data_IF_967055252985
#
_entry.id   IF_967055252985
#
_cell.length_a   1.000
_cell.length_b   1.000
_cell.length_c   1.000
_cell.angle_alpha   90.00
_cell.angle_beta   90.00
_cell.angle_gamma   90.00
#
_symmetry.space_group_name_H-M   'P 1'
#
loop_
_entity.id
_entity.type
_entity.pdbx_description
1 polymer ?
#
# COMPACT_ATOMS: atom_id res chain seq x y z
N UNK A 1 -2.03 28.63 17.52
CA UNK A 1 -1.91 28.52 16.40
C UNK A 1 -2.91 28.26 15.76
N UNK A 2 -2.69 28.69 13.82
CA UNK A 2 -4.04 28.64 12.95
C UNK A 2 -4.22 27.20 12.71
N UNK A 3 -5.23 26.31 12.71
CA UNK A 3 -5.22 25.05 12.31
C UNK A 3 -6.16 25.27 10.94
N UNK A 4 -6.24 24.57 9.64
CA UNK A 4 -6.88 24.51 8.66
C UNK A 4 -7.75 22.82 8.52
N UNK A 5 -9.07 23.18 7.79
CA UNK A 5 -9.67 21.71 7.72
C UNK A 5 -9.54 21.30 6.57
N UNK A 6 -9.17 20.19 5.96
CA UNK A 6 -9.14 19.88 4.76
C UNK A 6 -9.98 18.72 4.84
N UNK A 7 -10.71 18.89 3.66
CA UNK A 7 -11.98 17.99 3.07
C UNK A 7 -11.62 17.28 1.89
N UNK A 8 -11.36 15.66 2.29
CA UNK A 8 -11.12 14.55 1.18
C UNK A 8 -12.69 14.19 0.62
N UNK A 9 -12.44 13.57 -0.21
CA UNK A 9 -13.49 12.24 -0.74
C UNK A 9 -12.42 11.05 -1.20
N UNK A 10 -13.39 9.83 -0.41
CA UNK A 10 -11.84 9.25 -0.65
C UNK A 10 -13.16 7.65 -0.65
N UNK A 11 -12.85 6.92 -1.59
CA UNK A 11 -13.52 6.10 -2.10
C UNK A 11 -12.86 4.75 -2.83
N UNK A 12 -13.31 2.89 -2.78
CA UNK A 12 -12.65 2.27 -3.94
C UNK A 12 -13.41 1.86 -4.69
N UNK A 13 -12.57 2.03 -6.06
CA UNK A 13 -13.10 1.66 -7.69
C UNK A 13 -12.54 0.66 -8.06
N UNK A 14 -12.85 -0.58 -8.47
CA UNK A 14 -12.24 -1.26 -9.38
C UNK A 14 -10.99 -1.63 -8.73
N UNK A 15 -11.10 -2.03 -7.37
CA UNK A 15 -10.12 -2.45 -6.32
C UNK A 15 -8.32 -1.61 -6.09
N UNK A 16 -9.32 -0.03 -6.75
CA UNK A 16 -8.46 0.84 -5.91
C UNK A 16 -8.12 1.91 -5.23
N UNK A 17 -8.15 2.24 -4.46
CA UNK A 17 -8.41 3.38 -3.84
C UNK A 17 -8.57 5.19 -4.65
N UNK A 18 -9.38 6.15 -4.30
CA UNK A 18 -9.48 6.81 -5.00
C UNK A 18 -9.80 7.70 -4.48
N UNK A 19 -8.90 9.44 -3.93
CA UNK A 19 -8.73 10.34 -3.11
C UNK A 19 -8.79 11.88 -3.54
N UNK A 20 -9.36 12.20 -3.30
CA UNK A 20 -9.61 14.52 -4.06
C UNK A 20 -9.69 14.73 -2.63
N UNK A 21 -8.45 15.57 -2.85
CA UNK A 21 -9.00 17.22 -2.13
C UNK A 21 -10.21 17.77 -2.66
N UNK A 22 -11.24 17.87 -1.67
CA UNK A 22 -12.03 19.13 -1.94
C UNK A 22 -12.03 20.68 -1.83
N UNK A 23 -11.56 21.10 -0.88
CA UNK A 23 -11.10 21.88 0.01
C UNK A 23 -10.75 22.44 0.97
N UNK A 24 -10.08 23.14 1.08
CA UNK A 24 -9.53 23.94 2.42
C UNK A 24 -10.07 24.67 3.36
N UNK A 25 -10.35 24.77 4.42
CA UNK A 25 -11.58 25.69 5.27
C UNK A 25 -10.58 26.28 6.55
N UNK A 26 -11.47 27.63 6.85
CA UNK A 26 -10.35 28.04 8.23
C UNK A 26 -11.42 27.31 9.31
N UNK A 27 -12.66 26.56 9.25
CA UNK A 27 -13.59 26.39 10.65
C UNK A 27 -14.26 24.87 9.74
N UNK A 28 -14.47 23.76 10.53
CA UNK A 28 -14.93 22.53 10.17
C UNK A 28 -16.43 22.41 9.99
N UNK A 29 -17.22 23.87 10.48
CA UNK A 29 -18.41 23.75 9.85
C UNK A 29 -18.56 24.58 8.60
N UNK A 30 -17.43 24.97 8.08
CA UNK A 30 -17.34 25.96 7.00
C UNK A 30 -17.03 24.31 6.02
N UNK A 31 -16.49 23.19 6.19
CA UNK A 31 -16.27 21.60 5.53
C UNK A 31 -17.28 20.87 5.35
N UNK A 32 -17.90 20.79 6.74
CA UNK A 32 -19.32 20.48 7.03
C UNK A 32 -20.20 21.01 5.94
N UNK A 33 -20.45 22.19 5.46
CA UNK A 33 -21.62 23.14 4.67
C UNK A 33 -21.03 22.72 3.21
N UNK A 34 -19.74 22.27 3.10
CA UNK A 34 -19.48 21.90 1.57
C UNK A 34 -19.66 20.52 1.48
N UNK A 35 -19.71 19.39 2.33
CA UNK A 35 -20.37 18.11 2.15
C UNK A 35 -21.63 18.12 2.01
N UNK A 36 -22.58 18.96 2.39
CA UNK A 36 -23.68 19.31 2.10
C UNK A 36 -24.09 19.70 1.11
N UNK A 37 -23.58 20.52 0.26
CA UNK A 37 -23.59 21.23 -0.75
C UNK A 37 -23.11 20.15 -2.05
N UNK A 38 -22.23 19.32 -1.70
CA UNK A 38 -21.27 18.19 -2.92
C UNK A 38 -22.00 17.22 -3.06
N UNK A 39 -22.63 16.54 -1.46
CA UNK A 39 -23.09 15.26 -1.39
C UNK A 39 -24.06 14.35 -2.50
N UNK A 40 -25.03 15.91 -3.18
CA UNK A 40 -25.58 15.33 -4.32
C UNK A 40 -25.21 15.35 -5.27
N UNK A 41 -24.21 15.58 -6.05
CA UNK A 41 -23.39 16.29 -7.26
C UNK A 41 -23.02 14.90 -7.40
N UNK A 42 -22.90 14.42 -9.30
CA UNK A 42 -22.36 13.28 -9.70
C UNK A 42 -21.01 13.33 -9.44
N UNK A 43 -21.02 11.46 -9.16
CA UNK A 43 -19.86 10.96 -8.65
C UNK A 43 -20.01 10.62 -7.16
N UNK A 44 -20.13 12.09 -6.75
CA UNK A 44 -20.00 12.28 -4.54
C UNK A 44 -21.86 11.36 -4.49
N UNK A 45 -22.62 11.78 -4.73
CA UNK A 45 -23.89 10.92 -4.68
C UNK A 45 -23.90 9.19 -4.41
N UNK A 46 -22.95 8.65 -5.49
CA UNK A 46 -22.79 7.35 -5.60
C UNK A 46 -22.44 7.18 -4.61
N UNK A 47 -20.91 8.08 -3.98
CA UNK A 47 -19.97 7.34 -2.91
C UNK A 47 -20.44 8.19 -1.80
N UNK A 48 -21.82 8.62 -1.09
CA UNK A 48 -22.02 9.43 0.02
C UNK A 48 -21.39 9.47 1.00
N UNK A 49 -20.65 8.43 1.38
CA UNK A 49 -20.18 8.10 2.70
C UNK A 49 -18.72 8.25 2.59
N UNK A 50 -18.09 8.56 1.40
CA UNK A 50 -17.08 8.80 1.10
C UNK A 50 -16.20 10.14 1.58
N UNK A 51 -16.90 10.95 2.46
CA UNK A 51 -16.32 12.28 2.56
C UNK A 51 -15.79 12.14 4.27
N UNK A 52 -14.42 12.63 4.15
CA UNK A 52 -13.75 13.02 5.55
C UNK A 52 -12.75 14.31 5.89
N UNK A 53 -12.95 14.93 6.66
CA UNK A 53 -12.70 16.25 7.37
C UNK A 53 -11.22 16.05 8.20
N UNK A 54 -9.91 16.42 8.12
CA UNK A 54 -8.94 16.71 8.93
C UNK A 54 -8.59 17.62 9.42
N UNK A 55 -8.30 18.21 10.43
CA UNK A 55 -7.41 19.29 11.24
C UNK A 55 -6.17 19.13 11.06
N UNK A 56 -5.29 20.10 10.07
CA UNK A 56 -3.63 20.26 9.78
C UNK A 56 -3.52 21.91 10.68
N UNK A 57 -2.47 22.14 11.66
CA UNK A 57 -1.74 23.10 12.03
C UNK A 57 -1.19 23.35 10.74
N UNK A 58 -0.88 24.86 10.42
CA UNK A 58 -0.35 25.48 9.72
C UNK A 58 0.76 25.73 9.88
N UNK A 59 1.84 25.31 9.39
CA UNK A 59 3.38 25.07 9.78
C UNK A 59 4.01 24.28 10.52
N UNK A 60 3.63 22.98 10.31
CA UNK A 60 3.80 21.88 10.43
C UNK A 60 3.52 20.41 9.98
N UNK A 61 4.64 19.73 9.79
CA UNK A 61 4.73 18.53 8.98
C UNK A 61 3.98 17.57 9.61
N UNK A 62 2.95 17.03 9.13
CA UNK A 62 1.44 16.13 9.59
C UNK A 62 1.81 14.73 9.11
N UNK A 63 3.04 14.57 7.94
CA UNK A 63 3.24 13.35 7.72
C UNK A 63 5.15 13.58 7.69
N UNK A 64 5.36 12.55 9.22
CA UNK A 64 7.23 12.53 9.25
C UNK A 64 8.08 11.43 9.76
N UNK A 65 7.27 10.43 9.13
CA UNK A 65 7.69 9.24 9.40
C UNK A 65 8.55 8.43 7.69
N UNK A 66 8.24 9.17 6.91
CA UNK A 66 8.30 9.26 5.36
C UNK A 66 7.29 7.83 4.80
N UNK A 67 7.53 7.00 4.07
CA UNK A 67 6.77 6.13 3.79
C UNK A 67 7.29 4.49 3.30
N UNK A 68 6.53 3.53 3.45
CA UNK A 68 7.13 2.56 2.24
C UNK A 68 5.80 1.67 1.18
N UNK A 69 6.17 1.46 0.07
CA UNK A 69 5.34 0.55 -0.54
C UNK A 69 5.26 -0.78 0.00
N UNK A 70 4.14 -1.88 0.33
CA UNK A 70 4.39 -2.58 1.12
C UNK A 70 3.53 -3.48 -0.40
N UNK A 71 4.21 -4.63 -1.34
CA UNK A 71 3.57 -5.60 -2.31
C UNK A 71 3.87 -7.06 -2.12
N UNK A 72 3.22 -7.76 -1.99
CA UNK A 72 2.95 -9.21 -2.37
C UNK A 72 4.27 -9.74 -3.22
N UNK A 73 4.66 -10.28 -2.50
CA UNK A 73 6.13 -11.26 -3.54
C UNK A 73 5.70 -12.66 -3.13
N UNK A 74 6.26 -13.49 -4.18
CA UNK A 74 6.30 -15.26 -3.79
C UNK A 74 7.78 -15.53 -3.55
N UNK A 75 7.66 -16.45 -2.78
CA UNK A 75 8.98 -17.07 -2.32
C UNK A 75 9.01 -18.48 -2.33
N UNK A 76 10.16 -18.83 -3.06
CA UNK A 76 9.85 -20.76 -3.08
C UNK A 76 10.58 -21.16 -2.05
N UNK A 77 9.93 -23.11 -2.30
CA UNK A 77 10.60 -23.66 -1.10
C UNK A 77 12.16 -23.85 -1.22
N UNK A 78 12.91 -23.91 -0.36
CA UNK A 78 14.14 -24.67 -0.40
C UNK A 78 14.54 -25.75 -0.91
N UNK A 79 13.90 -26.79 -1.00
CA UNK A 79 14.18 -27.90 -1.62
C UNK A 79 12.90 -28.41 -2.80
N UNK A 80 14.04 -28.39 -3.92
CA UNK A 80 13.32 -28.13 -5.61
C UNK A 80 12.42 -29.09 -5.78
N UNK A 81 11.30 -29.79 -5.57
CA UNK A 81 10.61 -30.84 -6.25
C UNK A 81 9.16 -30.44 -6.01
N UNK A 82 8.54 -29.48 -5.68
CA UNK A 82 6.96 -29.19 -5.18
C UNK A 82 7.05 -27.75 -6.08
N UNK A 83 7.74 -27.49 -6.83
CA UNK A 83 6.97 -25.91 -7.43
C UNK A 83 6.65 -24.93 -6.60
N UNK A 84 6.21 -25.21 -5.28
CA UNK A 84 5.68 -24.26 -4.24
C UNK A 84 6.11 -23.17 -4.10
N UNK A 85 5.12 -22.42 -3.93
CA UNK A 85 5.66 -20.92 -3.18
C UNK A 85 4.52 -20.21 -2.32
N UNK A 86 5.17 -19.77 -1.70
CA UNK A 86 4.04 -18.82 -0.42
C UNK A 86 4.18 -17.21 -0.95
N UNK A 87 2.87 -16.92 -0.55
CA UNK A 87 2.99 -15.35 -0.63
C UNK A 87 3.43 -14.65 0.78
N UNK A 88 4.19 -13.42 0.42
CA UNK A 88 4.92 -13.07 1.43
C UNK A 88 4.91 -11.37 1.13
N UNK A 89 4.88 -10.76 2.02
CA UNK A 89 4.80 -9.68 1.87
C UNK A 89 6.15 -8.56 2.21
N UNK A 90 6.59 -7.95 1.34
CA UNK A 90 7.75 -7.28 0.72
C UNK A 90 7.71 -5.45 0.85
N UNK A 91 9.04 -4.76 1.40
CA UNK A 91 8.81 -3.40 1.05
C UNK A 91 9.21 -3.37 -0.42
N UNK A 92 9.08 -2.85 -1.38
CA UNK A 92 9.40 -2.22 -2.67
C UNK A 92 10.71 -1.46 -2.05
N UNK A 93 11.52 -1.57 -2.61
CA UNK A 93 13.15 -0.65 -2.85
C UNK A 93 13.00 -0.21 -4.29
N UNK A 94 14.05 1.20 -4.62
CA UNK A 94 13.97 1.12 -5.72
C UNK A 94 15.10 0.25 -6.36
N UNK A 95 15.13 -0.25 -7.89
CA UNK A 95 16.06 -0.91 -8.43
C UNK A 95 15.62 -2.39 -8.91
N UNK A 96 14.36 -2.78 -8.74
CA UNK A 96 13.78 -4.18 -8.64
C UNK A 96 14.28 -4.93 -7.23
N UNK A 97 13.74 -4.35 -6.05
CA UNK A 97 14.39 -5.02 -4.86
C UNK A 97 13.53 -4.89 -3.96
N UNK A 98 13.60 -5.82 -3.37
CA UNK A 98 12.19 -6.30 -2.53
C UNK A 98 12.76 -7.07 -1.11
N UNK A 99 12.88 -6.39 -0.01
CA UNK A 99 12.91 -6.40 1.39
C UNK A 99 11.53 -7.26 2.02
N UNK A 100 11.84 -8.33 2.15
CA UNK A 100 11.25 -9.47 2.74
C UNK A 100 10.29 -8.71 4.22
N UNK A 101 9.32 -8.31 4.67
CA UNK A 101 8.66 -8.22 5.94
C UNK A 101 8.43 -9.64 6.54
N UNK A 102 8.10 -10.51 6.22
CA UNK A 102 6.90 -11.10 6.34
C UNK A 102 6.07 -12.08 5.63
N UNK A 103 5.88 -13.71 6.21
CA UNK A 103 4.96 -14.68 4.84
C UNK A 103 4.10 -15.98 6.10
N UNK A 104 3.51 -15.87 5.97
CA UNK A 104 2.28 -17.36 6.74
C UNK A 104 3.18 -18.42 6.84
N UNK A 105 3.53 -18.64 8.14
CA UNK A 105 4.46 -19.60 8.49
C UNK A 105 4.36 -19.65 9.92
N UNK A 106 4.71 -20.59 10.81
CA UNK A 106 5.98 -20.46 11.80
C UNK A 106 7.41 -20.28 11.43
N UNK A 107 7.41 -19.32 12.45
CA UNK A 107 9.21 -18.70 12.73
C UNK A 107 9.90 -20.13 13.47
N UNK A 108 10.93 -20.33 12.39
CA UNK A 108 11.86 -21.32 12.94
C UNK A 108 11.60 -22.90 11.44
N UNK A 109 10.85 -22.58 11.10
CA UNK A 109 11.14 -24.05 9.91
C UNK A 109 11.78 -22.92 8.59
N UNK A 110 13.06 -23.90 8.27
CA UNK A 110 13.90 -23.41 7.60
C UNK A 110 13.64 -23.64 5.90
N UNK A 111 12.35 -23.77 5.67
CA UNK A 111 11.21 -24.49 4.71
C UNK A 111 11.25 -23.45 3.28
N UNK A 112 11.52 -22.06 3.37
CA UNK A 112 11.93 -21.12 2.26
C UNK A 112 12.74 -20.83 2.39
N UNK A 113 13.40 -20.57 1.05
CA UNK A 113 14.50 -20.05 0.25
C UNK A 113 15.43 -18.55 0.94
N UNK A 114 14.15 -17.26 0.89
CA UNK A 114 14.27 -16.30 1.44
C UNK A 114 13.70 -16.37 2.98
N UNK A 115 14.68 -15.61 3.78
CA UNK A 115 13.93 -14.99 5.29
C UNK A 115 13.37 -13.55 5.44
N UNK A 116 12.80 -13.50 6.21
CA UNK A 116 12.32 -11.82 6.66
C UNK A 116 13.72 -11.00 6.73
N UNK A 117 13.52 -10.12 6.71
CA UNK A 117 15.02 -9.05 6.50
C UNK A 117 15.40 -9.38 5.11
N UNK A 118 15.83 -10.12 4.50
CA UNK A 118 16.50 -10.44 2.82
C UNK A 118 16.11 -9.38 1.90
N UNK A 119 16.86 -9.30 1.26
CA UNK A 119 16.40 -8.24 0.19
C UNK A 119 17.13 -9.15 -0.86
N UNK A 120 15.65 -9.38 -1.79
CA UNK A 120 15.72 -10.54 -3.07
C UNK A 120 15.35 -9.26 -4.16
N UNK A 121 15.71 -10.16 -5.12
CA UNK A 121 15.45 -9.39 -6.57
C UNK A 121 14.15 -10.17 -7.00
N UNK A 122 13.28 -9.66 -7.82
CA UNK A 122 12.22 -10.74 -7.90
C UNK A 122 12.25 -10.78 -9.76
N UNK A 123 11.70 -11.58 -10.69
CA UNK A 123 10.97 -11.53 -11.59
C UNK A 123 9.99 -12.63 -12.10
N UNK A 124 8.92 -11.49 -13.00
CA UNK A 124 7.56 -11.52 -13.33
C UNK A 124 7.57 -13.42 -13.60
N UNK A 125 6.31 -13.95 -12.90
CA UNK A 125 6.26 -15.31 -13.07
C UNK A 125 4.85 -15.55 -13.43
N UNK A 126 4.36 -15.86 -14.27
CA UNK A 126 2.88 -16.26 -14.39
C UNK A 126 2.74 -18.16 -13.33
N UNK A 127 2.16 -17.15 -12.58
CA UNK A 127 1.62 -18.81 -11.47
C UNK A 127 -0.04 -18.71 -12.20
N UNK A 128 -0.12 -20.29 -12.32
CA UNK A 128 -1.83 -20.76 -12.65
C UNK A 128 -2.94 -20.01 -11.71
N UNK A 129 -3.82 -19.26 -12.00
CA UNK A 129 -4.61 -18.53 -11.20
C UNK A 129 -4.32 -16.92 -10.68
N UNK A 130 -3.03 -16.35 -11.47
CA UNK A 130 -2.86 -15.44 -10.87
C UNK A 130 -2.78 -14.43 -12.30
N UNK A 131 -2.68 -12.85 -12.01
CA UNK A 131 -2.34 -11.79 -13.26
C UNK A 131 -1.00 -11.72 -13.35
N UNK A 132 -0.19 -12.60 -13.37
CA UNK A 132 1.18 -12.74 -13.09
C UNK A 132 2.04 -12.24 -11.39
N UNK A 133 2.64 -12.51 -11.15
CA UNK A 133 3.78 -12.42 -9.94
C UNK A 133 4.98 -12.25 -9.38
N UNK A 134 5.22 -11.39 -8.64
CA UNK A 134 6.40 -11.07 -9.16
C UNK A 134 7.24 -12.25 -7.73
N UNK A 135 8.35 -13.26 -8.24
CA UNK A 135 8.83 -14.34 -7.59
C UNK A 135 10.36 -14.15 -6.92
N UNK A 136 10.77 -14.61 -6.26
CA UNK A 136 12.16 -13.71 -5.64
C UNK A 136 13.24 -15.22 -6.43
N UNK A 137 14.05 -14.68 -6.79
CA UNK A 137 14.99 -15.78 -8.01
C UNK A 137 16.35 -15.57 -6.80
N UNK A 138 16.53 -13.86 -6.58
CA UNK A 138 18.14 -14.29 -5.87
C UNK A 138 18.24 -13.37 -4.72
N UNK A 139 19.23 -13.50 -4.06
CA UNK A 139 19.29 -12.27 -3.00
C UNK A 139 20.15 -11.16 -3.81
N UNK A 140 19.51 -9.85 -3.44
CA UNK A 140 20.76 -8.41 -4.05
C UNK A 140 22.00 -8.19 -3.69
N UNK A 141 22.17 -9.12 -2.81
CA UNK A 141 23.71 -9.19 -2.43
C UNK A 141 24.65 -10.15 -3.47
N UNK A 142 24.19 -11.19 -4.13
CA UNK A 142 24.66 -12.07 -4.72
C UNK A 142 24.90 -11.47 -6.45
N UNK A 143 24.59 -10.30 -6.81
CA UNK A 143 24.45 -9.69 -8.32
C UNK A 143 25.54 -8.44 -8.05
N UNK A 144 26.38 -8.28 -7.00
CA UNK A 144 27.34 -7.14 -7.17
C UNK A 144 28.56 -7.37 -8.32
#
# INVERSE_FOLDING_TARGET
MKSVFTLFHEYERLGRDECKIIGVYATKDEAERAISRLRTQPGFRDWSNGFSIDEYTIGEDHWTEGFSTIVPIYIPMQSDDSNQLVCAHAEWLPGNRFRIIEYPGEVGTDVWQYKPGNVVICEERRVEGTDGCMVAVARANDIA
#
